data_IF_839315020938
#
_entry.id   IF_839315020938
#
_cell.length_a   1.000
_cell.length_b   1.000
_cell.length_c   1.000
_cell.angle_alpha   90.00
_cell.angle_beta   90.00
_cell.angle_gamma   90.00
#
_symmetry.space_group_name_H-M   'P 1'
#
loop_
_entity.id
_entity.type
_entity.pdbx_description
1 polymer ?
#
# COMPACT_ATOMS: atom_id res chain seq x y z
N UNK A 1 55.28 -16.96 34.54
CA UNK A 1 54.44 -17.13 35.13
C UNK A 1 52.95 -17.01 35.15
N UNK A 2 52.79 -16.18 35.23
CA UNK A 2 51.46 -15.71 34.94
C UNK A 2 50.41 -15.17 33.85
N UNK A 3 51.22 -15.27 32.59
CA UNK A 3 50.72 -15.42 30.95
C UNK A 3 50.95 -16.82 30.94
N UNK A 4 51.21 -18.11 31.63
CA UNK A 4 50.83 -19.10 31.20
C UNK A 4 49.74 -19.95 32.30
N UNK A 5 49.50 -18.82 33.09
CA UNK A 5 48.21 -19.57 33.91
C UNK A 5 47.09 -19.19 33.60
N UNK A 6 47.21 -17.83 32.64
CA UNK A 6 45.86 -17.21 32.18
C UNK A 6 45.75 -17.72 30.58
N UNK A 7 46.64 -18.33 29.70
CA UNK A 7 46.53 -19.46 28.68
C UNK A 7 45.72 -21.05 28.98
N UNK A 8 46.44 -21.43 30.20
CA UNK A 8 45.54 -22.73 30.52
C UNK A 8 44.62 -22.72 31.08
N UNK A 9 44.16 -21.50 31.55
CA UNK A 9 42.63 -21.39 32.08
C UNK A 9 41.91 -20.94 31.17
N UNK A 10 42.24 -19.56 30.05
CA UNK A 10 41.63 -19.93 29.10
C UNK A 10 41.04 -21.03 27.91
N UNK A 11 41.96 -21.58 27.61
CA UNK A 11 42.29 -23.46 27.03
C UNK A 11 41.25 -23.83 27.74
N UNK A 12 41.33 -24.19 28.92
CA UNK A 12 40.51 -25.12 30.13
C UNK A 12 38.87 -24.37 30.05
N UNK A 13 38.58 -23.57 29.73
CA UNK A 13 37.50 -22.44 29.75
C UNK A 13 36.51 -23.39 28.07
N UNK A 14 37.63 -22.94 27.40
CA UNK A 14 37.19 -23.41 25.78
C UNK A 14 36.96 -24.64 25.76
N UNK A 15 37.48 -25.56 26.35
CA UNK A 15 37.78 -26.66 26.08
C UNK A 15 36.31 -27.27 26.37
N UNK A 16 36.11 -26.90 27.90
CA UNK A 16 34.67 -26.84 28.78
C UNK A 16 33.46 -26.56 28.36
N UNK A 17 33.72 -25.47 27.82
CA UNK A 17 32.35 -24.49 26.71
C UNK A 17 32.17 -25.07 25.98
N UNK A 18 33.08 -25.47 24.56
CA UNK A 18 33.19 -26.33 23.98
C UNK A 18 32.55 -27.41 23.74
N UNK A 19 32.58 -28.63 24.82
CA UNK A 19 32.25 -29.75 25.24
C UNK A 19 30.70 -29.40 25.40
N UNK A 20 30.36 -28.18 26.83
CA UNK A 20 29.33 -28.06 27.08
C UNK A 20 27.85 -27.68 26.08
N UNK A 21 28.63 -26.86 24.67
CA UNK A 21 27.69 -26.32 23.51
C UNK A 21 27.43 -27.65 22.51
N UNK A 22 28.24 -28.38 22.22
CA UNK A 22 28.31 -29.56 21.87
C UNK A 22 27.28 -30.49 22.17
N UNK A 23 27.60 -31.12 23.31
CA UNK A 23 26.53 -31.51 24.35
C UNK A 23 24.76 -31.39 24.32
N UNK A 24 24.41 -29.75 24.23
CA UNK A 24 24.01 -28.65 24.16
C UNK A 24 23.07 -29.23 22.80
N UNK A 25 23.52 -28.79 22.12
CA UNK A 25 23.66 -28.79 20.59
C UNK A 25 22.97 -30.58 19.93
N UNK A 26 23.43 -31.24 20.90
CA UNK A 26 22.74 -32.98 20.69
C UNK A 26 21.86 -33.04 20.97
N UNK A 27 21.58 -32.78 22.56
CA UNK A 27 20.53 -32.88 23.60
C UNK A 27 19.53 -32.40 23.02
N UNK A 28 19.43 -30.94 22.45
CA UNK A 28 18.33 -30.18 22.30
C UNK A 28 17.82 -29.98 20.18
N UNK A 29 18.96 -30.98 19.56
CA UNK A 29 18.30 -31.10 18.10
C UNK A 29 17.14 -31.42 18.16
N UNK A 30 16.32 -30.30 17.59
CA UNK A 30 15.06 -30.19 17.20
C UNK A 30 14.72 -31.17 15.94
N UNK A 31 14.62 -32.18 15.21
CA UNK A 31 14.73 -32.18 13.73
C UNK A 31 13.27 -31.48 13.52
N UNK A 32 13.76 -30.79 12.20
CA UNK A 32 12.91 -29.71 11.57
C UNK A 32 12.13 -30.45 10.92
N UNK A 33 10.35 -30.34 10.42
CA UNK A 33 9.80 -30.78 9.39
C UNK A 33 10.54 -30.46 8.28
N UNK A 34 10.61 -31.60 7.22
CA UNK A 34 11.45 -30.68 5.63
C UNK A 34 10.43 -30.25 5.46
N UNK A 35 9.21 -29.86 5.24
CA UNK A 35 7.99 -29.34 4.84
C UNK A 35 8.36 -28.12 5.72
N UNK A 36 8.42 -28.07 6.41
CA UNK A 36 8.38 -26.72 7.87
C UNK A 36 9.40 -25.84 6.63
N UNK A 37 10.58 -26.26 6.61
CA UNK A 37 12.23 -25.99 6.08
C UNK A 37 11.82 -25.71 4.83
N UNK A 38 10.71 -25.83 4.09
CA UNK A 38 10.15 -25.79 2.50
C UNK A 38 9.38 -24.62 2.26
N UNK A 39 8.57 -24.18 3.22
CA UNK A 39 7.60 -22.87 3.46
C UNK A 39 8.17 -21.91 3.56
N UNK A 40 9.62 -22.40 4.89
CA UNK A 40 10.34 -20.99 5.46
C UNK A 40 11.23 -20.62 3.95
N UNK A 41 11.76 -21.15 3.48
CA UNK A 41 12.63 -20.95 1.87
C UNK A 41 11.47 -20.23 0.90
N UNK A 42 11.00 -20.44 0.95
CA UNK A 42 9.53 -19.98 -0.39
C UNK A 42 9.11 -18.54 0.03
N UNK A 43 9.12 -18.31 2.04
CA UNK A 43 9.01 -16.76 2.23
C UNK A 43 9.85 -16.19 2.06
N UNK A 44 9.76 -15.16 1.80
CA UNK A 44 10.45 -13.56 1.47
C UNK A 44 11.78 -13.50 2.42
N UNK A 45 11.48 -14.12 3.75
CA UNK A 45 13.05 -13.90 5.01
C UNK A 45 12.55 -12.67 5.57
N UNK A 46 11.76 -11.51 5.55
CA UNK A 46 11.60 -10.56 6.04
C UNK A 46 11.40 -10.26 7.14
N UNK A 47 10.62 -11.20 8.48
CA UNK A 47 10.52 -11.72 9.79
C UNK A 47 9.87 -10.38 10.41
N UNK A 48 8.88 -9.80 9.61
CA UNK A 48 8.20 -8.94 9.76
C UNK A 48 7.52 -8.86 11.10
N UNK A 49 6.40 -9.97 11.08
CA UNK A 49 5.53 -10.43 11.86
C UNK A 49 3.73 -10.00 11.41
N UNK A 50 4.11 -9.49 10.32
CA UNK A 50 2.49 -8.76 9.88
C UNK A 50 1.45 -10.24 9.75
N UNK A 51 1.97 -11.26 9.31
CA UNK A 51 0.80 -12.31 9.71
C UNK A 51 0.57 -13.00 10.27
N UNK A 52 0.84 -12.54 12.08
CA UNK A 52 0.60 -12.34 13.06
C UNK A 52 1.38 -13.94 14.14
N UNK A 53 2.48 -14.20 12.97
CA UNK A 53 3.37 -15.35 13.49
C UNK A 53 4.89 -14.83 13.58
N UNK A 54 5.73 -15.34 14.95
CA UNK A 54 6.72 -14.83 14.66
C UNK A 54 7.54 -15.30 13.57
N UNK A 55 8.24 -14.15 12.87
CA UNK A 55 8.53 -14.29 12.20
C UNK A 55 8.15 -14.88 10.83
N UNK A 56 9.34 -15.77 9.92
CA UNK A 56 8.93 -16.50 8.74
C UNK A 56 9.04 -17.71 9.20
N UNK A 57 9.95 -18.26 10.05
CA UNK A 57 9.84 -19.88 10.60
C UNK A 57 8.66 -20.12 11.39
N UNK A 58 7.94 -19.24 12.63
CA UNK A 58 7.06 -18.95 12.67
C UNK A 58 5.81 -19.41 11.75
N UNK A 59 5.85 -18.52 10.86
CA UNK A 59 4.51 -18.97 9.87
C UNK A 59 4.54 -20.45 9.58
N UNK A 60 5.93 -20.34 8.96
CA UNK A 60 6.44 -21.51 8.32
C UNK A 60 5.84 -22.86 8.67
N UNK A 61 5.78 -23.26 10.48
CA UNK A 61 5.53 -23.84 11.23
C UNK A 61 3.80 -24.14 10.89
N UNK A 62 3.53 -23.12 11.43
CA UNK A 62 1.69 -23.38 11.09
C UNK A 62 1.31 -23.66 10.09
N UNK A 63 2.06 -22.72 8.90
CA UNK A 63 1.99 -24.02 7.53
C UNK A 63 2.00 -24.80 7.65
N UNK A 64 2.89 -25.43 7.93
CA UNK A 64 3.61 -26.89 7.80
C UNK A 64 2.60 -27.79 8.46
N UNK A 65 1.66 -27.25 9.89
CA UNK A 65 0.73 -28.37 10.54
C UNK A 65 -0.57 -28.00 10.25
N UNK A 66 -1.04 -26.89 9.18
CA UNK A 66 -2.49 -26.40 8.74
C UNK A 66 -3.30 -25.43 9.63
N UNK A 67 -2.46 -24.59 10.48
CA UNK A 67 -2.80 -23.83 11.38
C UNK A 67 -3.03 -22.34 10.76
N UNK A 68 -2.65 -22.61 9.79
CA UNK A 68 -2.63 -21.40 8.94
C UNK A 68 -2.82 -21.01 7.36
N UNK A 69 -3.83 -20.40 6.78
CA UNK A 69 -3.73 -20.11 5.60
C UNK A 69 -2.35 -19.50 4.65
N UNK A 70 -1.96 -20.09 3.96
CA UNK A 70 -1.07 -19.43 2.58
C UNK A 70 -0.78 -17.99 2.46
N UNK A 71 -1.84 -17.20 2.56
CA UNK A 71 -2.42 -16.25 1.80
C UNK A 71 -1.78 -14.82 2.74
N UNK A 72 -1.87 -14.85 4.05
CA UNK A 72 -1.08 -14.38 5.16
C UNK A 72 0.11 -13.27 4.97
N UNK A 73 0.95 -13.47 4.04
CA UNK A 73 2.45 -12.89 4.04
C UNK A 73 2.18 -12.14 2.93
N UNK A 74 1.61 -10.83 3.35
CA UNK A 74 1.35 -9.70 2.47
C UNK A 74 2.93 -9.42 1.80
N UNK A 75 3.97 -9.33 2.45
CA UNK A 75 5.45 -8.74 1.75
C UNK A 75 5.45 -9.84 0.59
N UNK A 76 5.09 -10.86 0.58
CA UNK A 76 5.40 -12.02 -0.66
C UNK A 76 3.85 -11.97 -1.56
N UNK A 77 2.90 -11.12 -0.85
CA UNK A 77 2.25 -11.42 -2.05
C UNK A 77 1.58 -12.18 -2.51
N UNK A 78 1.00 -12.41 -4.24
CA UNK A 78 0.37 -13.12 -4.47
C UNK A 78 1.38 -14.85 -5.07
N UNK A 79 2.39 -13.97 -5.80
CA UNK A 79 3.40 -15.16 -5.83
C UNK A 79 3.75 -15.85 -4.73
N UNK A 80 3.99 -15.83 -3.60
CA UNK A 80 4.28 -16.81 -2.60
C UNK A 80 2.91 -17.26 -2.01
N UNK A 81 1.99 -16.98 -2.18
CA UNK A 81 0.59 -17.44 -1.90
C UNK A 81 0.65 -18.66 -2.82
N UNK A 82 0.82 -18.28 -4.03
CA UNK A 82 0.71 -19.59 -5.06
C UNK A 82 1.47 -20.63 -5.01
N UNK A 83 3.10 -19.95 -4.81
CA UNK A 83 4.05 -21.31 -4.07
C UNK A 83 4.10 -22.10 -3.17
N UNK A 84 3.57 -21.23 -1.83
CA UNK A 84 3.02 -22.43 -0.87
C UNK A 84 2.22 -22.81 -0.81
N UNK A 85 0.76 -22.85 -1.98
CA UNK A 85 -0.57 -23.27 -2.09
C UNK A 85 -0.11 -25.03 -2.66
N UNK A 86 0.96 -24.59 -4.17
CA UNK A 86 1.57 -25.66 -4.69
C UNK A 86 2.22 -26.66 -3.54
N UNK A 87 2.92 -26.00 -2.55
CA UNK A 87 3.75 -27.08 -1.85
C UNK A 87 2.87 -27.71 -1.11
N UNK A 88 1.92 -27.02 -0.58
CA UNK A 88 1.21 -27.86 0.65
C UNK A 88 0.09 -28.75 0.26
N UNK A 89 -0.16 -28.39 -1.26
CA UNK A 89 -1.85 -29.27 -2.00
C UNK A 89 -2.72 -28.81 -1.59
N UNK A 90 -2.64 -27.23 -1.39
CA UNK A 90 -3.98 -26.43 -1.56
C UNK A 90 -4.27 -25.28 -2.07
N UNK A 91 -5.77 -25.35 -2.40
CA UNK A 91 -6.26 -24.05 -3.12
C UNK A 91 -6.32 -22.71 -2.73
N UNK A 92 -5.19 -21.57 -3.15
CA UNK A 92 -5.39 -20.17 -2.42
C UNK A 92 -5.79 -19.73 -3.66
N UNK A 93 -6.68 -18.66 -3.53
CA UNK A 93 -6.92 -16.84 -3.63
C UNK A 93 -6.37 -16.32 -2.83
N UNK A 94 -5.21 -15.51 -3.77
CA UNK A 94 -4.50 -13.83 -3.00
C UNK A 94 -5.06 -12.92 -3.39
N UNK A 95 -5.42 -12.68 -3.26
CA UNK A 95 -6.24 -11.04 -3.76
C UNK A 95 -4.71 -10.08 -3.87
N UNK A 96 -4.68 -10.12 -5.45
CA UNK A 96 -2.94 -8.71 -5.50
C UNK A 96 -3.21 -7.44 -5.73
N UNK A 97 -2.88 -7.05 -4.30
CA UNK A 97 -3.49 -5.12 -4.45
C UNK A 97 -2.07 -4.44 -4.44
N UNK A 98 -2.66 -2.96 -4.04
CA UNK A 98 -1.49 -2.42 -4.42
C UNK A 98 -2.10 -1.01 -3.97
N UNK A 99 -0.81 -0.43 -3.84
CA UNK A 99 -1.13 1.21 -2.44
C UNK A 99 -1.87 2.12 -3.99
N UNK A 100 -2.39 2.50 -3.34
CA UNK A 100 -2.96 4.06 -4.71
C UNK A 100 -3.40 5.38 -3.69
N UNK A 101 -2.68 6.33 -4.01
CA UNK A 101 -2.92 7.10 -3.07
C UNK A 101 -4.19 8.17 -3.32
N UNK A 102 -5.43 8.35 -2.30
CA UNK A 102 -6.43 9.36 -2.49
C UNK A 102 -6.14 10.59 -2.23
N UNK A 103 -5.06 11.34 -2.56
CA UNK A 103 -5.10 12.40 -2.39
C UNK A 103 -4.06 13.39 -3.93
N UNK A 104 -4.87 14.10 -4.61
CA UNK A 104 -4.02 15.04 -5.95
C UNK A 104 -3.60 16.36 -5.29
N UNK A 105 -3.64 16.61 -4.08
CA UNK A 105 -3.43 17.90 -3.66
C UNK A 105 -2.30 18.32 -3.69
N UNK A 106 -1.39 18.36 -5.28
CA UNK A 106 -0.02 18.73 -5.81
C UNK A 106 0.25 20.25 -5.10
N UNK A 107 1.70 20.13 -4.82
CA UNK A 107 1.98 22.02 -3.86
C UNK A 107 1.23 23.17 -4.85
N UNK A 108 1.29 23.03 -6.33
CA UNK A 108 0.53 24.18 -6.29
C UNK A 108 -1.44 24.19 -6.49
N UNK A 109 -2.04 23.41 -6.35
CA UNK A 109 -3.66 23.08 -5.92
C UNK A 109 -3.78 23.54 -4.58
N UNK A 110 -2.89 23.09 -3.58
CA UNK A 110 -3.02 22.86 -2.37
C UNK A 110 -2.18 23.66 -1.46
N UNK A 111 -3.32 24.90 -0.84
CA UNK A 111 -2.28 26.03 0.42
C UNK A 111 -1.77 25.12 0.98
N UNK A 112 -0.77 25.90 1.63
CA UNK A 112 -0.71 25.78 2.77
C UNK A 112 -0.62 26.48 3.75
N UNK A 113 -0.33 25.65 5.34
CA UNK A 113 -0.54 26.35 6.42
C UNK A 113 0.51 27.90 6.60
N UNK A 114 2.21 27.38 6.02
CA UNK A 114 3.07 28.20 6.74
C UNK A 114 3.83 27.31 6.58
N UNK A 115 5.20 27.72 7.25
CA UNK A 115 6.48 27.00 6.91
C UNK A 115 6.20 25.77 8.28
N UNK A 116 6.59 24.68 8.06
CA UNK A 116 6.94 23.78 9.14
C UNK A 116 8.08 23.74 9.66
N UNK A 117 9.01 23.93 11.02
CA UNK A 117 10.25 23.93 11.62
C UNK A 117 9.95 22.89 12.88
N UNK A 118 10.46 21.70 12.45
CA UNK A 118 10.12 20.80 12.94
C UNK A 118 10.55 18.90 12.57
N UNK A 119 10.64 18.04 13.28
CA UNK A 119 11.04 16.91 12.65
C UNK A 119 10.33 16.62 11.21
N UNK A 120 10.96 16.34 10.42
CA UNK A 120 10.59 16.21 8.78
C UNK A 120 9.79 14.80 8.76
N UNK A 121 8.85 14.76 9.25
CA UNK A 121 7.86 13.27 9.22
C UNK A 121 6.49 13.34 8.85
N UNK A 122 5.81 12.92 8.12
CA UNK A 122 4.24 12.48 8.05
C UNK A 122 3.73 13.20 9.79
N UNK A 123 4.19 12.30 10.07
CA UNK A 123 3.77 11.86 11.56
C UNK A 123 4.12 12.91 12.88
N UNK A 124 5.04 13.31 12.32
CA UNK A 124 5.57 14.82 13.50
C UNK A 124 4.71 16.20 13.39
N UNK A 125 4.50 16.04 12.34
CA UNK A 125 3.98 16.97 11.46
C UNK A 125 2.39 17.50 11.74
N UNK A 126 2.09 16.17 11.65
CA UNK A 126 0.66 15.50 11.69
C UNK A 126 0.03 15.99 13.30
N UNK A 127 0.86 15.51 14.15
CA UNK A 127 1.10 15.64 15.55
C UNK A 127 0.94 16.59 16.30
N UNK A 128 1.94 17.41 15.43
CA UNK A 128 2.26 18.70 16.10
C UNK A 128 1.77 19.96 15.78
N UNK A 129 1.40 20.00 14.35
CA UNK A 129 0.61 21.61 13.44
C UNK A 129 -0.55 20.96 12.76
N UNK A 130 -1.21 19.69 12.80
CA UNK A 130 -1.85 19.35 12.21
C UNK A 130 -2.22 18.65 10.80
N UNK A 131 -0.27 19.24 10.54
CA UNK A 131 -0.51 19.10 9.04
C UNK A 131 0.46 20.38 8.71
N UNK A 132 0.92 20.47 7.18
CA UNK A 132 1.40 21.16 6.55
C UNK A 132 0.27 22.05 5.39
N UNK A 133 -0.29 21.66 4.86
CA UNK A 133 -1.63 22.16 4.30
C UNK A 133 -2.69 22.61 4.83
N UNK A 134 -3.30 23.47 4.49
CA UNK A 134 -4.70 23.89 5.22
C UNK A 134 -5.83 22.63 5.27
N UNK A 135 -5.55 21.88 4.11
CA UNK A 135 -6.36 20.71 4.06
C UNK A 135 -5.62 19.45 5.23
N UNK A 136 -6.48 19.68 6.18
CA UNK A 136 -5.76 19.28 7.71
C UNK A 136 -5.87 17.77 6.98
N UNK A 137 -6.34 17.20 6.23
CA UNK A 137 -6.32 15.59 5.92
C UNK A 137 -5.46 15.44 4.30
N UNK A 138 -4.79 16.22 3.89
CA UNK A 138 -3.98 16.50 3.19
C UNK A 138 -2.62 15.75 2.90
N UNK A 139 -1.74 15.02 1.85
CA UNK A 139 -0.52 14.66 2.22
C UNK A 139 0.31 15.48 1.92
N UNK A 140 0.84 15.67 3.20
CA UNK A 140 2.14 16.26 3.80
C UNK A 140 3.12 16.41 2.86
N UNK A 141 3.83 15.13 2.01
CA UNK A 141 4.76 15.15 1.08
C UNK A 141 6.04 14.80 1.99
N UNK A 142 5.96 14.25 3.45
CA UNK A 142 7.37 14.18 3.90
C UNK A 142 7.86 12.47 3.98
N UNK A 143 7.21 11.89 3.01
CA UNK A 143 7.31 11.00 2.76
C UNK A 143 7.61 9.53 4.05
N UNK A 144 6.71 9.47 5.18
CA UNK A 144 7.14 8.61 5.73
C UNK A 144 6.36 7.07 5.31
N UNK A 145 5.42 7.10 4.61
CA UNK A 145 4.91 6.25 3.51
C UNK A 145 6.27 5.21 2.58
N UNK A 146 7.36 6.25 2.01
CA UNK A 146 8.59 6.14 0.95
C UNK A 146 9.48 5.12 2.37
N UNK A 147 9.83 6.01 3.65
CA UNK A 147 10.72 5.43 4.37
C UNK A 147 10.23 3.90 5.21
N UNK A 148 9.10 3.49 5.02
CA UNK A 148 8.38 2.09 5.32
C UNK A 148 8.55 1.06 3.82
N UNK A 149 8.88 1.87 3.00
CA UNK A 149 8.75 1.18 1.81
C UNK A 149 10.13 0.27 0.87
N UNK A 150 9.78 -0.88 1.53
CA UNK A 150 10.82 -2.33 1.76
C UNK A 150 11.49 -2.62 0.27
N UNK A 151 10.75 -1.96 -0.68
CA UNK A 151 10.30 -2.33 -2.08
C UNK A 151 10.99 -1.23 -3.14
N UNK A 152 11.28 -0.36 -2.59
CA UNK A 152 11.53 1.07 -3.42
C UNK A 152 9.97 1.30 -4.31
N UNK A 153 8.99 1.31 -3.64
CA UNK A 153 8.08 1.41 -4.97
C UNK A 153 7.12 2.41 -4.37
N UNK A 154 7.61 3.23 -3.54
CA UNK A 154 6.93 4.74 -3.34
C UNK A 154 8.05 5.98 -3.33
N UNK A 155 8.22 6.95 -4.09
CA UNK A 155 9.18 8.16 -4.43
C UNK A 155 8.19 9.61 -4.15
N UNK A 156 8.47 10.46 -3.59
CA UNK A 156 7.98 11.69 -3.44
C UNK A 156 8.41 12.50 -4.49
N UNK A 157 7.79 12.65 -6.00
CA UNK A 157 7.84 13.71 -6.57
C UNK A 157 8.13 14.90 -6.51
N UNK A 158 8.33 16.05 -7.82
CA UNK A 158 8.54 17.16 -8.10
C UNK A 158 7.21 17.72 -7.55
N UNK A 159 6.08 17.26 -7.85
CA UNK A 159 4.88 17.68 -6.93
C UNK A 159 4.10 17.60 -5.59
N UNK A 160 5.46 17.30 -4.64
CA UNK A 160 4.96 16.97 -3.57
C UNK A 160 4.18 15.96 -2.95
N UNK A 161 3.83 15.38 -3.97
CA UNK A 161 2.92 13.43 -3.50
C UNK A 161 3.92 12.67 -3.76
N UNK A 162 3.53 11.41 -2.91
CA UNK A 162 4.56 9.79 -2.93
C UNK A 162 3.27 9.33 -4.69
N UNK A 163 3.97 9.43 -5.15
CA UNK A 163 3.78 8.67 -6.46
C UNK A 163 4.07 6.81 -6.37
N UNK A 164 3.30 5.79 -6.60
CA UNK A 164 3.48 4.25 -6.49
C UNK A 164 3.61 3.72 -7.37
N UNK A 165 5.21 2.95 -7.68
CA UNK A 165 5.36 2.22 -8.82
C UNK A 165 4.99 1.24 -8.69
N UNK A 166 3.80 0.83 -9.23
CA UNK A 166 2.72 -0.26 -9.18
C UNK A 166 3.51 -1.64 -9.80
N UNK A 167 4.51 -1.78 -10.54
CA UNK A 167 4.79 -3.12 -10.81
C UNK A 167 5.80 -3.66 -9.93
N UNK A 168 6.46 -2.63 -8.90
CA UNK A 168 7.53 -3.02 -7.90
C UNK A 168 6.44 -3.03 -6.15
N UNK A 169 5.07 -2.45 -6.38
CA UNK A 169 4.28 -2.30 -5.09
C UNK A 169 3.77 -4.53 -4.90
N UNK A 170 3.92 -4.43 -3.80
CA UNK A 170 3.67 -5.95 -3.32
C UNK A 170 2.66 -6.25 -2.64
N UNK A 171 2.11 -5.19 -2.16
CA UNK A 171 0.71 -4.66 -1.46
C UNK A 171 0.71 -5.58 0.05
N UNK A 172 1.91 -4.86 0.50
CA UNK A 172 2.48 -5.15 1.95
C UNK A 172 1.79 -4.53 2.84
N UNK A 173 1.29 -3.28 2.45
CA UNK A 173 0.21 -2.54 3.41
C UNK A 173 0.58 -1.61 4.25
N UNK A 174 2.21 -1.66 4.63
CA UNK A 174 2.98 -0.59 5.78
C UNK A 174 3.26 0.43 5.36
N UNK A 175 2.81 1.04 3.95
CA UNK A 175 2.23 2.38 3.77
C UNK A 175 1.18 3.26 4.01
N UNK A 176 0.08 2.08 4.07
CA UNK A 176 -1.30 2.64 5.03
C UNK A 176 -1.48 2.80 6.11
N UNK A 177 -0.56 1.87 7.08
CA UNK A 177 -0.54 1.78 7.95
C UNK A 177 0.08 3.09 8.81
N UNK A 178 1.26 3.60 7.66
CA UNK A 178 2.10 4.05 8.65
C UNK A 178 1.64 5.72 8.16
N UNK A 179 0.77 6.17 7.33
CA UNK A 179 0.19 6.90 6.70
C UNK A 179 -0.75 7.98 8.08
N UNK A 180 -0.56 9.01 8.89
CA UNK A 180 -1.02 9.23 9.17
C UNK A 180 -1.84 9.88 9.30
N UNK A 181 -2.34 10.56 8.09
CA UNK A 181 -3.78 11.00 7.09
C UNK A 181 -4.75 9.72 6.38
N UNK A 182 -4.42 9.01 6.48
CA UNK A 182 -5.03 7.70 6.10
C UNK A 182 -5.07 7.99 4.09
N UNK A 183 -4.42 8.00 3.70
CA UNK A 183 -4.24 8.84 2.47
C UNK A 183 -4.38 7.13 1.25
N UNK A 184 -3.72 6.42 1.88
CA UNK A 184 -3.36 5.04 0.86
C UNK A 184 -4.52 3.76 0.75
N UNK A 185 -4.47 3.89 -0.26
CA UNK A 185 -5.68 2.69 0.07
C UNK A 185 -5.66 1.34 -0.47
N UNK A 186 -5.68 0.49 -0.24
CA UNK A 186 -5.55 -0.93 -0.53
C UNK A 186 -6.58 -1.52 -2.08
N UNK A 187 -6.03 -1.72 -3.33
CA UNK A 187 -7.21 -1.23 -4.64
C UNK A 187 -6.71 -2.69 -4.87
N UNK A 188 -7.25 -4.05 -5.63
CA UNK A 188 -6.91 -4.88 -6.16
C UNK A 188 -5.83 -4.10 -7.29
N UNK A 189 -4.95 -4.88 -8.35
CA UNK A 189 -4.26 -4.65 -9.21
C UNK A 189 -4.87 -4.43 -10.23
N UNK A 190 -5.47 -5.91 -10.47
CA UNK A 190 -6.53 -5.73 -12.11
C UNK A 190 -7.97 -4.53 -11.24
N UNK A 191 -7.78 -4.44 -10.83
CA UNK A 191 -9.14 -3.70 -10.02
C UNK A 191 -9.56 -2.48 -11.62
N UNK A 192 -10.59 -3.09 -12.25
CA UNK A 192 -11.20 -1.72 -12.98
C UNK A 192 -12.17 -1.10 -12.44
N UNK A 193 -12.77 0.26 -12.94
CA UNK A 193 -13.35 1.12 -12.44
C UNK A 193 -13.22 2.86 -12.23
N UNK A 194 -13.75 3.27 -11.01
CA UNK A 194 -13.91 4.42 -10.81
C UNK A 194 -13.55 5.11 -9.65
N UNK A 195 -12.26 5.89 -9.41
CA UNK A 195 -12.17 6.03 -7.19
C UNK A 195 -11.99 7.85 -7.39
N UNK A 196 -12.56 8.43 -6.25
CA UNK A 196 -12.14 9.81 -5.87
C UNK A 196 -10.60 10.11 -5.49
N UNK A 197 -9.67 10.57 -5.94
CA UNK A 197 -8.43 11.18 -5.40
C UNK A 197 -8.28 11.96 -5.03
N UNK A 198 -9.42 11.56 -3.59
CA UNK A 198 -9.65 13.10 -2.63
C UNK A 198 -10.14 12.55 -1.41
N UNK A 199 -9.30 12.68 -0.13
CA UNK A 199 -10.07 12.05 1.20
C UNK A 199 -10.44 13.30 2.04
N UNK A 200 -10.83 14.73 1.57
CA UNK A 200 -11.03 15.81 2.31
C UNK A 200 -12.19 15.29 2.98
N UNK A 201 -12.39 15.20 3.94
CA UNK A 201 -13.93 15.34 4.91
C UNK A 201 -14.55 16.34 5.35
N UNK A 202 -14.33 17.66 4.97
CA UNK A 202 -14.87 19.09 4.94
C UNK A 202 -16.05 18.92 4.42
N UNK A 203 -16.97 19.18 5.06
CA UNK A 203 -18.55 19.03 4.65
C UNK A 203 -18.68 20.35 4.19
N UNK A 204 -17.78 21.50 4.31
CA UNK A 204 -18.36 22.80 3.59
C UNK A 204 -17.47 22.99 2.44
N UNK A 205 -18.18 22.91 1.13
CA UNK A 205 -18.17 23.13 0.37
C UNK A 205 -17.02 24.38 -0.04
N UNK A 206 -16.66 25.70 0.85
CA UNK A 206 -16.19 26.78 0.79
C UNK A 206 -14.62 26.63 1.05
N UNK A 207 -14.69 25.60 2.40
CA UNK A 207 -13.84 26.06 2.98
C UNK A 207 -12.57 24.41 2.12
N UNK A 208 -13.59 23.78 1.46
CA UNK A 208 -12.41 22.68 0.25
C UNK A 208 -11.65 23.67 -0.78
N UNK A 209 -12.78 24.97 -1.17
CA UNK A 209 -12.45 25.22 -2.77
C UNK A 209 -11.27 26.28 -1.99
N UNK A 210 -11.64 26.88 -1.06
CA UNK A 210 -10.15 27.99 -0.17
C UNK A 210 -8.83 26.95 -0.02
N UNK A 211 -9.10 25.66 0.63
CA UNK A 211 -8.34 24.94 0.90
C UNK A 211 -7.50 24.29 -0.40
N UNK A 212 -7.73 23.59 -1.17
CA UNK A 212 -6.95 22.89 -2.36
C UNK A 212 -8.25 23.25 -3.70
N UNK A 213 -7.63 23.41 -4.77
CA UNK A 213 -8.37 23.75 -5.97
C UNK A 213 -9.04 22.80 -6.61
N UNK A 214 -8.48 21.55 -6.50
CA UNK A 214 -7.96 20.11 -6.69
C UNK A 214 -9.10 19.06 -5.50
N UNK A 215 -9.43 19.85 -4.70
CA UNK A 215 -10.44 19.01 -3.94
C UNK A 215 -11.69 18.20 -4.15
N UNK A 216 -12.26 17.64 -3.41
CA UNK A 216 -13.94 17.02 -3.40
C UNK A 216 -14.98 17.75 -2.83
N UNK A 217 -15.53 18.58 -3.76
CA UNK A 217 -16.23 19.44 -3.09
C UNK A 217 -17.58 18.97 -2.67
N UNK A 218 -17.42 17.45 -2.73
CA UNK A 218 -19.22 16.95 -2.28
C UNK A 218 -20.52 17.54 -2.80
N UNK A 219 -20.43 17.81 -4.18
CA UNK A 219 -21.85 18.29 -5.01
C UNK A 219 -22.54 17.20 -5.17
N UNK A 220 -22.50 15.93 -5.12
CA UNK A 220 -22.94 14.93 -5.26
C UNK A 220 -23.38 14.68 -7.11
N UNK A 221 -22.64 15.61 -7.49
CA UNK A 221 -22.82 14.97 -9.51
C UNK A 221 -22.55 13.61 -9.80
N UNK A 222 -21.19 12.84 -9.21
CA UNK A 222 -20.94 11.57 -9.53
C UNK A 222 -22.09 10.27 -9.29
N UNK A 223 -22.71 11.04 -8.06
CA UNK A 223 -23.70 9.98 -7.50
C UNK A 223 -24.92 9.96 -8.51
N UNK A 224 -25.43 11.38 -8.56
CA UNK A 224 -26.40 11.47 -9.84
C UNK A 224 -26.52 11.46 -11.05
N UNK A 225 -25.25 11.07 -11.70
CA UNK A 225 -24.65 11.04 -13.53
C UNK A 225 -24.17 9.60 -13.50
N UNK A 226 -24.15 8.76 -12.13
CA UNK A 226 -23.41 7.61 -12.67
C UNK A 226 -25.06 6.58 -13.27
N UNK A 227 -24.44 6.18 -14.47
CA UNK A 227 -25.94 5.00 -15.09
C UNK A 227 -26.17 3.57 -14.04
N UNK A 228 -25.00 3.25 -13.55
CA UNK A 228 -25.15 2.19 -12.76
C UNK A 228 -25.43 1.78 -11.21
N UNK A 229 -25.88 3.52 -10.65
CA UNK A 229 -25.92 3.97 -9.33
C UNK A 229 -24.73 2.95 -8.36
N UNK A 230 -23.77 3.12 -9.10
CA UNK A 230 -22.94 2.55 -7.95
C UNK A 230 -22.20 3.13 -7.05
N UNK A 231 -22.35 4.71 -6.87
CA UNK A 231 -21.55 5.30 -6.08
C UNK A 231 -22.54 6.12 -5.31
N UNK A 232 -21.76 6.28 -3.68
CA UNK A 232 -22.70 6.04 -2.27
C UNK A 232 -22.01 7.01 -1.62
N UNK A 233 -22.31 8.00 -1.23
CA UNK A 233 -21.20 9.20 0.01
C UNK A 233 -21.74 8.36 1.24
N UNK A 234 -20.10 8.09 1.49
CA UNK A 234 -19.74 7.53 2.86
C UNK A 234 -18.84 8.45 3.78
N UNK A 235 -19.85 9.15 4.91
CA UNK A 235 -18.63 10.39 5.74
C UNK A 235 -18.37 11.74 4.67
N UNK A 236 -19.26 11.88 3.52
CA UNK A 236 -18.89 12.97 2.78
C UNK A 236 -17.92 12.40 1.70
N UNK A 237 -17.43 11.75 1.39
CA UNK A 237 -16.49 11.11 0.60
C UNK A 237 -17.05 10.17 -0.50
N UNK A 238 -17.26 10.30 -1.67
CA UNK A 238 -17.72 9.23 -2.74
C UNK A 238 -16.81 7.93 -2.98
N UNK A 239 -17.53 6.81 -2.56
CA UNK A 239 -17.42 6.13 -2.85
C UNK A 239 -18.27 5.20 -3.40
N UNK A 240 -17.45 4.43 -4.09
CA UNK A 240 -17.76 3.63 -5.82
C UNK A 240 -17.42 1.53 -5.83
N UNK A 241 -18.58 1.34 -5.69
CA UNK A 241 -19.05 0.29 -5.73
C UNK A 241 -18.62 -0.62 -6.97
N UNK A 242 -17.18 -1.33 -7.02
CA UNK A 242 -16.72 -2.31 -8.12
C UNK A 242 -17.03 -3.04 -9.00
N UNK A 243 -18.25 -3.40 -7.80
CA UNK A 243 -18.91 -4.52 -8.52
C UNK A 243 -19.73 -4.27 -9.78
N UNK A 244 -20.16 -2.97 -9.51
CA UNK A 244 -21.08 -2.49 -10.35
C UNK A 244 -20.85 -1.66 -11.44
N UNK A 245 -19.48 -1.24 -11.11
CA UNK A 245 -18.59 -0.30 -11.91
C UNK A 245 -18.69 -0.58 -13.18
N UNK A 246 -19.04 0.03 -14.24
CA UNK A 246 -18.83 -0.36 -15.97
C UNK A 246 -17.33 0.49 -16.21
N UNK A 247 -16.47 0.73 -15.36
CA UNK A 247 -15.61 2.09 -15.97
C UNK A 247 -16.10 3.22 -16.89
N UNK A 248 -17.32 3.93 -17.54
CA UNK A 248 -17.99 4.25 -18.13
C UNK A 248 -17.11 5.85 -18.67
N UNK A 249 -16.56 5.96 -17.13
CA UNK A 249 -15.76 7.47 -16.89
C UNK A 249 -16.53 8.72 -16.95
N UNK A 250 -18.01 8.33 -16.86
CA UNK A 250 -18.82 9.81 -16.93
C UNK A 250 -19.10 10.62 -15.53
N UNK A 251 -18.21 9.80 -14.26
CA UNK A 251 -18.30 10.43 -12.80
C UNK A 251 -17.14 11.74 -13.25
N UNK A 252 -15.64 10.53 -14.09
CA UNK A 252 -14.85 11.44 -14.69
C UNK A 252 -14.64 13.00 -14.97
N UNK A 253 -15.84 12.56 -16.06
CA UNK A 253 -15.72 14.30 -17.12
C UNK A 253 -16.88 14.77 -16.09
N UNK A 254 -17.99 14.46 -15.74
CA UNK A 254 -18.62 15.62 -14.93
C UNK A 254 -18.26 16.23 -13.53
N UNK A 255 -17.34 15.73 -13.03
CA UNK A 255 -16.77 15.98 -11.93
C UNK A 255 -15.79 17.43 -12.47
N UNK A 256 -16.20 18.86 -11.36
CA UNK A 256 -15.61 20.20 -11.84
C UNK A 256 -14.28 20.10 -11.25
N UNK A 257 -14.16 19.39 -10.26
CA UNK A 257 -12.46 19.92 -9.61
C UNK A 257 -12.07 18.30 -9.91
N UNK A 258 -11.97 17.72 -10.89
CA UNK A 258 -11.38 16.31 -11.95
C UNK A 258 -10.78 15.75 -10.76
N UNK A 259 -11.41 15.47 -9.45
CA UNK A 259 -11.27 14.44 -8.43
C UNK A 259 -11.14 12.81 -8.90
N UNK A 260 -12.23 12.70 -9.55
CA UNK A 260 -12.76 11.17 -10.27
C UNK A 260 -11.53 10.91 -11.33
N UNK A 261 -11.00 9.78 -11.07
CA UNK A 261 -10.36 9.01 -11.96
C UNK A 261 -10.43 7.68 -12.01
N UNK A 262 -10.25 7.10 -13.50
CA UNK A 262 -10.08 5.72 -13.61
C UNK A 262 -9.17 4.97 -12.86
N UNK A 263 -9.21 3.85 -12.56
CA UNK A 263 -8.28 2.82 -12.05
C UNK A 263 -7.37 2.43 -13.36
N UNK A 264 -7.85 2.11 -13.91
CA UNK A 264 -7.03 1.77 -15.06
C UNK A 264 -5.92 2.33 -15.45
N UNK A 265 -6.33 4.00 -15.39
CA UNK A 265 -4.93 4.79 -15.70
C UNK A 265 -4.48 5.29 -14.95
N UNK A 266 -4.39 4.75 -13.56
CA UNK A 266 -3.65 4.53 -12.44
C UNK A 266 -2.72 4.18 -12.25
N UNK A 267 -3.29 2.77 -12.36
CA UNK A 267 -2.66 1.58 -12.02
C UNK A 267 -2.00 0.39 -13.01
N UNK A 268 -2.64 0.95 -14.50
CA UNK A 268 -2.41 -0.01 -15.39
C UNK A 268 -3.34 -1.30 -15.93
N UNK A 269 -4.54 -1.14 -14.88
CA UNK A 269 -5.78 -2.52 -14.71
C UNK A 269 -5.83 -2.50 -15.99
N UNK A 270 -5.61 -3.73 -16.54
CA UNK A 270 -6.26 -4.26 -18.07
C UNK A 270 -7.44 -5.52 -17.67
N UNK A 271 -8.20 -5.31 -17.08
CA UNK A 271 -9.21 -6.14 -16.80
C UNK A 271 -10.50 -6.55 -17.71
N UNK A 272 -10.99 -6.91 -18.25
CA UNK A 272 -12.16 -7.26 -19.17
C UNK A 272 -13.33 -5.87 -18.58
N UNK A 273 -12.87 -4.81 -19.94
CA UNK A 273 -14.45 -4.28 -19.98
C UNK A 273 -15.70 -4.70 -20.23
N UNK A 274 -16.56 -4.74 -19.29
CA UNK A 274 -17.89 -5.10 -20.13
C UNK A 274 -18.13 -4.20 -20.38
N UNK A 275 -18.40 -4.86 -22.08
CA UNK A 275 -18.43 -4.04 -23.69
C UNK A 275 -19.99 -3.52 -23.74
N UNK A 276 -19.68 -2.12 -23.16
CA UNK A 276 -20.64 -1.10 -24.06
C UNK A 276 -20.02 -0.09 -24.47
N UNK A 277 -20.20 0.78 -25.87
CA UNK A 277 -19.81 1.00 -26.27
C UNK A 277 -18.61 2.45 -25.98
N UNK A 278 -17.30 2.63 -26.27
CA UNK A 278 -16.51 3.80 -26.24
C UNK A 278 -17.41 4.48 -26.61
N UNK A 279 -17.48 6.00 -26.22
CA UNK A 279 -18.49 6.87 -27.21
C UNK A 279 -17.33 7.32 -27.85
N UNK A 280 -18.48 7.55 -29.29
CA UNK A 280 -17.71 6.95 -30.90
C UNK A 280 -16.18 8.17 -30.83
N UNK A 281 -15.47 7.55 -31.35
CA UNK A 281 -14.56 8.38 -31.50
C UNK A 281 -14.06 9.84 -31.82
N UNK A 282 -13.20 10.58 -31.49
CA UNK A 282 -12.95 11.99 -32.15
C UNK A 282 -13.51 12.56 -33.35
N UNK A 283 -14.47 13.69 -33.26
CA UNK A 283 -14.29 14.70 -34.49
C UNK A 283 -12.88 14.93 -34.67
N UNK A 284 -12.01 14.96 -35.48
CA UNK A 284 -10.66 14.92 -35.65
C UNK A 284 -11.05 16.54 -35.43
N UNK A 285 -9.74 17.17 -34.82
CA UNK A 285 -9.33 19.04 -34.64
C UNK A 285 -9.36 19.15 -36.01
N UNK A 286 -10.03 20.10 -37.28
CA UNK A 286 -9.64 20.28 -37.87
C UNK A 286 -8.84 21.56 -37.53
N UNK A 287 -7.21 21.43 -37.62
CA UNK A 287 -6.40 22.62 -37.99
C UNK A 287 -6.75 23.06 -39.47
N UNK A 288 -6.68 24.05 -39.74
CA UNK A 288 -6.64 24.82 -41.29
C UNK A 288 -7.38 25.60 -41.36
N UNK A 289 -6.97 26.85 -41.76
CA UNK A 289 -6.07 27.60 -42.17
C UNK A 289 -6.68 28.88 -42.66
N UNK A 290 -5.89 30.04 -42.49
CA UNK A 290 -6.25 31.27 -42.70
C UNK A 290 -7.01 31.73 -44.42
N UNK A 291 -7.93 31.93 -44.21
CA UNK A 291 -8.23 33.24 -45.53
C UNK A 291 -9.49 34.23 -44.78
#
# INVERSE_FOLDING_TARGET
MIILITFGFSALLALLLGLALGFFKEKFNVEKDPLMAACETTLPGINCGACGYPGCGGYATALASGEAPVTKCAPGGKATAEALANLLGVSASAVDIVAVLACQGHKDAAQVKGDYVGVKTCRAAKLSAGGTKLCAWGCMGYGDCVAVCQFDAIKIQADGLPHVDYAKCTGCRFCILECPSQLLQAIPRDQVGSMVICSNRSVVKANVMKQCKVGCIKCGICVKSCPEECITMVNGIPVTDFEKCTSCGICVEKCPTKCYKLLQGITGATGELSPRPLLKEEPAIKIGCCN
#
